data_IF_018438695013
#
_entry.id   IF_018438695013
#
_cell.length_a   1.000
_cell.length_b   1.000
_cell.length_c   1.000
_cell.angle_alpha   90.00
_cell.angle_beta   90.00
_cell.angle_gamma   90.00
#
_symmetry.space_group_name_H-M   'P 1'
#
loop_
_entity.id
_entity.type
_entity.pdbx_description
1 polymer ?
#
# COMPACT_ATOMS: atom_id res chain seq x y z
N UNK A 1 3.63 10.77 8.32
CA UNK A 1 2.73 10.31 6.81
C UNK A 1 4.03 9.47 6.50
N UNK A 2 5.57 9.57 6.37
CA UNK A 2 6.40 8.29 5.76
C UNK A 2 6.71 7.21 7.07
N UNK A 3 5.85 6.99 7.79
CA UNK A 3 6.03 6.03 8.78
C UNK A 3 5.81 4.75 7.42
N UNK A 4 4.66 4.40 6.82
CA UNK A 4 4.51 2.93 5.75
C UNK A 4 5.69 2.74 5.20
N UNK A 5 5.88 3.51 4.26
CA UNK A 5 6.74 3.85 3.74
C UNK A 5 8.58 2.68 4.59
N UNK A 6 8.72 4.05 5.28
CA UNK A 6 9.85 4.17 6.18
C UNK A 6 9.81 2.48 7.07
N UNK A 7 8.41 1.39 7.20
CA UNK A 7 8.47 0.61 7.93
C UNK A 7 8.55 -0.49 6.86
N UNK A 8 7.95 -0.31 5.53
CA UNK A 8 8.09 -1.85 4.48
C UNK A 8 9.54 -1.77 3.59
N UNK A 9 10.03 -0.03 3.73
CA UNK A 9 11.27 -0.55 3.37
C UNK A 9 12.62 -1.40 4.44
N UNK A 10 11.99 -1.33 5.23
CA UNK A 10 13.38 -2.72 6.07
C UNK A 10 12.90 -4.04 5.78
N UNK A 11 11.97 -4.74 4.78
CA UNK A 11 11.64 -5.77 4.33
C UNK A 11 12.59 -5.88 3.01
N UNK A 12 12.69 -4.79 2.33
CA UNK A 12 13.14 -5.26 1.31
C UNK A 12 13.43 -3.79 0.37
N UNK A 13 13.78 -3.61 -0.18
CA UNK A 13 13.77 -2.80 -1.86
C UNK A 13 12.56 -2.61 -2.62
N UNK A 14 11.79 -1.28 -2.41
CA UNK A 14 10.91 -0.76 -2.73
C UNK A 14 10.70 -0.20 -4.04
N UNK A 15 9.98 -0.27 -4.85
CA UNK A 15 10.23 0.19 -6.46
C UNK A 15 9.28 1.51 -6.39
N UNK A 16 8.11 1.39 -5.79
CA UNK A 16 6.82 2.63 -6.06
C UNK A 16 6.41 1.93 -4.65
N UNK A 17 5.93 3.46 -4.29
CA UNK A 17 4.68 3.30 -3.25
C UNK A 17 3.37 4.42 -3.14
N UNK A 18 2.63 4.42 -3.17
CA UNK A 18 1.38 4.94 -3.70
C UNK A 18 0.35 4.92 -2.34
N UNK A 19 -0.07 5.75 -2.26
CA UNK A 19 -0.75 6.37 -1.27
C UNK A 19 -1.43 7.64 -1.33
N UNK A 20 -2.69 7.19 -1.86
CA UNK A 20 -4.18 8.10 -2.11
C UNK A 20 -4.85 8.59 -1.26
N UNK A 21 -4.43 9.94 -1.12
CA UNK A 21 -4.76 11.08 -0.69
C UNK A 21 -6.40 11.51 -0.61
N UNK A 22 -7.13 11.63 0.39
CA UNK A 22 -8.13 12.38 0.16
C UNK A 22 -7.85 14.21 -0.49
N UNK A 23 -8.81 14.89 -1.63
CA UNK A 23 -8.37 16.14 -2.12
C UNK A 23 -9.70 16.60 -1.39
N UNK A 24 -9.41 18.01 -1.14
CA UNK A 24 -10.43 18.90 -0.70
C UNK A 24 -11.79 18.82 -2.08
N UNK A 25 -11.73 18.65 -2.98
CA UNK A 25 -12.41 18.40 -4.16
C UNK A 25 -12.76 16.94 -4.19
N UNK A 26 -13.86 16.52 -4.05
CA UNK A 26 -14.33 15.31 -3.86
C UNK A 26 -14.17 14.54 -5.34
N UNK A 27 -14.42 15.04 -6.67
CA UNK A 27 -14.39 14.93 -7.79
C UNK A 27 -12.61 14.93 -7.72
N UNK A 28 -11.85 15.37 -7.56
CA UNK A 28 -9.97 15.16 -7.37
C UNK A 28 -9.73 13.82 -6.57
N UNK A 29 -10.71 13.58 -5.70
CA UNK A 29 -10.52 12.53 -5.04
C UNK A 29 -9.48 11.24 -5.66
N UNK A 30 -8.48 10.84 -5.32
CA UNK A 30 -8.22 9.66 -5.90
C UNK A 30 -8.66 8.30 -5.60
N UNK A 31 -9.39 7.25 -6.61
CA UNK A 31 -9.90 6.03 -6.06
C UNK A 31 -8.62 5.45 -4.93
N UNK A 32 -9.31 4.48 -3.96
CA UNK A 32 -8.19 3.96 -2.81
C UNK A 32 -7.92 4.74 -1.80
N UNK A 33 -8.73 5.57 -1.62
CA UNK A 33 -8.10 6.53 -0.22
C UNK A 33 -8.54 5.46 0.71
N UNK A 34 -7.29 5.40 1.82
CA UNK A 34 -7.43 4.68 3.10
C UNK A 34 -6.75 3.43 2.91
N UNK A 35 -6.45 3.06 1.36
CA UNK A 35 -5.65 2.05 1.20
C UNK A 35 -3.93 2.72 1.05
N UNK A 36 -3.13 1.60 0.94
CA UNK A 36 -1.52 1.78 0.81
C UNK A 36 -0.56 0.89 -0.48
N UNK A 37 -0.62 1.19 -1.63
CA UNK A 37 -0.14 0.50 -2.51
C UNK A 37 1.49 0.31 -2.16
N UNK A 38 2.13 -0.77 -2.13
CA UNK A 38 3.59 -1.01 -1.77
C UNK A 38 4.16 -1.97 -3.36
N UNK A 39 4.84 -1.33 -4.25
CA UNK A 39 5.21 -2.41 -5.58
C UNK A 39 6.84 -2.47 -4.38
N UNK A 40 6.80 -3.98 -4.33
CA UNK A 40 8.81 -4.56 -4.30
C UNK A 40 9.36 -4.65 -5.36
N UNK A 41 10.66 -4.56 -5.33
CA UNK A 41 11.34 -5.36 -6.55
C UNK A 41 11.66 -6.89 -6.63
N UNK A 42 11.19 -7.55 -5.48
CA UNK A 42 10.91 -8.88 -5.59
C UNK A 42 9.98 -9.22 -4.91
N UNK A 43 9.15 -10.65 -5.41
CA UNK A 43 8.04 -11.28 -4.71
C UNK A 43 8.37 -11.99 -3.24
N UNK A 44 9.29 -12.31 -3.22
CA UNK A 44 9.27 -12.66 -1.67
C UNK A 44 9.59 -11.70 -0.61
N UNK A 45 10.08 -10.71 -1.62
CA UNK A 45 9.96 -9.53 -0.47
C UNK A 45 8.42 -8.99 0.05
N UNK A 46 8.04 -9.10 -0.78
CA UNK A 46 6.25 -8.54 -0.90
C UNK A 46 5.55 -9.59 0.02
N UNK A 47 5.77 -10.80 -0.20
CA UNK A 47 5.44 -12.17 0.19
C UNK A 47 5.99 -11.87 2.03
N UNK A 48 6.43 -11.37 2.65
CA UNK A 48 7.13 -11.65 3.77
C UNK A 48 6.48 -10.28 4.13
N UNK A 49 6.80 -9.07 4.05
CA UNK A 49 6.04 -7.59 4.39
C UNK A 49 4.47 -8.08 4.80
N UNK A 50 4.01 -8.55 3.55
CA UNK A 50 2.61 -9.00 3.85
C UNK A 50 2.21 -9.83 5.18
N UNK A 51 2.94 -10.96 4.89
CA UNK A 51 2.79 -11.89 6.18
C UNK A 51 3.17 -11.02 7.34
N UNK A 52 4.02 -10.46 7.75
CA UNK A 52 4.62 -9.84 8.82
C UNK A 52 3.42 -8.37 9.55
N UNK A 53 2.94 -7.93 8.50
CA UNK A 53 1.71 -6.20 8.53
C UNK A 53 0.41 -7.60 8.43
N UNK A 54 -0.21 -8.34 7.94
CA UNK A 54 -1.55 -8.65 7.72
C UNK A 54 -2.09 -8.97 9.23
N UNK A 55 -2.88 -8.33 9.66
CA UNK A 55 -3.87 -8.38 10.92
C UNK A 55 -2.90 -7.74 12.27
N UNK A 56 -2.12 -7.19 11.61
CA UNK A 56 -1.47 -6.27 13.08
C UNK A 56 -2.19 -4.98 13.15
N UNK A 57 -2.19 -5.08 14.08
CA UNK A 57 -3.40 -3.71 15.01
C UNK A 57 -2.16 -2.39 14.36
N UNK A 58 -2.40 -1.23 14.15
CA UNK A 58 -2.49 -0.12 13.96
C UNK A 58 -3.26 1.22 14.53
N UNK A 59 -3.21 1.00 15.57
CA UNK A 59 -3.97 2.40 16.51
C UNK A 59 -5.45 1.47 17.01
N UNK A 60 -6.05 1.93 16.21
CA UNK A 60 -7.79 1.12 16.43
C UNK A 60 -8.20 0.18 14.88
N UNK A 61 -7.45 0.53 14.22
CA UNK A 61 -7.53 -0.21 12.79
C UNK A 61 -6.90 -1.83 12.98
N UNK A 62 -6.95 -2.60 12.16
CA UNK A 62 -6.32 -4.13 12.00
C UNK A 62 -5.98 -3.60 10.24
N UNK A 63 -4.30 -4.02 10.44
CA UNK A 63 -4.25 -3.57 9.26
C UNK A 63 -4.54 -5.44 8.12
N UNK A 64 -5.22 -5.09 7.23
CA UNK A 64 -5.21 -6.04 5.82
C UNK A 64 -4.54 -6.08 4.67
N UNK A 65 -3.54 -6.90 4.46
CA UNK A 65 -2.56 -6.61 3.40
C UNK A 65 -2.53 -8.24 2.76
N UNK A 66 -2.81 -7.73 1.42
CA UNK A 66 -3.49 -8.47 -0.07
C UNK A 66 -2.75 -8.20 -1.09
N UNK A 67 -2.55 -8.97 -2.11
CA UNK A 67 -1.86 -8.91 -3.14
C UNK A 67 -2.82 -8.03 -4.29
N UNK A 68 -2.20 -6.86 -5.01
CA UNK A 68 -2.73 -6.24 -5.83
C UNK A 68 -2.44 -6.59 -7.14
N UNK A 69 -3.50 -6.78 -8.55
CA UNK A 69 -3.27 -6.90 -9.89
C UNK A 69 -2.56 -5.62 -10.43
N UNK A 70 -0.92 -5.81 -10.56
CA UNK A 70 0.31 -5.13 -11.28
C UNK A 70 -0.58 -4.86 -12.41
N UNK A 71 -1.27 -4.75 -13.09
CA UNK A 71 -2.12 -4.11 -14.47
C UNK A 71 -2.73 -3.13 -13.73
N UNK A 72 -3.41 -3.76 -12.89
CA UNK A 72 -4.72 -2.62 -12.44
C UNK A 72 -3.46 -1.09 -11.50
N UNK A 73 -2.76 -1.88 -11.04
CA UNK A 73 -1.48 -0.84 -10.46
C UNK A 73 -1.08 0.53 -11.45
N UNK A 74 -0.22 -0.16 -12.17
CA UNK A 74 0.06 0.19 -13.39
C UNK A 74 -0.56 1.54 -14.09
N UNK A 75 -1.77 1.36 -14.19
CA UNK A 75 -2.72 2.37 -14.74
C UNK A 75 -3.47 3.28 -13.85
N UNK A 76 -2.76 3.23 -12.45
CA UNK A 76 -3.46 4.01 -11.72
C UNK A 76 -5.01 3.67 -11.30
N UNK A 77 -5.59 2.38 -11.33
CA UNK A 77 -6.92 2.01 -10.87
C UNK A 77 -6.75 1.56 -9.31
N UNK A 78 -7.02 1.99 -8.91
CA UNK A 78 -7.17 1.88 -7.16
C UNK A 78 -8.01 1.52 -6.12
N UNK A 79 -9.14 1.15 -7.33
CA UNK A 79 -10.66 0.64 -6.51
C UNK A 79 -10.20 -0.97 -6.55
N UNK A 80 -9.69 -1.02 -5.63
CA UNK A 80 -9.89 -2.60 -5.16
C UNK A 80 -11.16 -3.25 -3.81
#
# INVERSE_FOLDING_TARGET
MDDIRYECQKFGRLVNVVIPRPNPDPLLTPSGVGKTFLEYADLEVASRDRLAINGKQWGRNIVVAEYYPENMYAIGHLDG
#
